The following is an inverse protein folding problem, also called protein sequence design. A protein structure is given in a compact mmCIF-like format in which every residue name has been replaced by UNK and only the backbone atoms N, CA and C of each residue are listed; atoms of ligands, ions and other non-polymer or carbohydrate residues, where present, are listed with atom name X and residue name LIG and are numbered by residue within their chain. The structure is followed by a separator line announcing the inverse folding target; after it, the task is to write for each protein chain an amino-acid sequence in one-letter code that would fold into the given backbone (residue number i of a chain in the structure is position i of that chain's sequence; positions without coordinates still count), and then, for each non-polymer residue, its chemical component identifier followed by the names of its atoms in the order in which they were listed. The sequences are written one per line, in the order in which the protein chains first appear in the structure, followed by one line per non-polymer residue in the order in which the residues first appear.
data_IF_013381456255
#
_entry.id   IF_013381456255
#
_cell.length_a   1.000
_cell.length_b   1.000
_cell.length_c   1.000
_cell.angle_alpha   90.00
_cell.angle_beta   90.00
_cell.angle_gamma   90.00
#
_symmetry.space_group_name_H-M   'P 1'
#
loop_
_entity.id
_entity.type
_entity.pdbx_description
1 polymer ?
#
# COMPACT_ATOMS: atom_id res chain seq x y z
N UNK A 1 54.00 42.29 -40.16
CA UNK A 1 52.46 42.71 -39.86
C UNK A 1 51.66 40.58 -39.37
N UNK A 2 52.43 39.98 -39.75
CA UNK A 2 52.24 38.62 -39.83
C UNK A 2 52.25 38.45 -38.37
N UNK A 3 52.72 38.55 -37.55
CA UNK A 3 53.30 37.80 -36.29
C UNK A 3 51.76 38.15 -35.22
N UNK A 4 51.72 39.78 -35.28
CA UNK A 4 50.20 40.21 -34.51
C UNK A 4 49.40 39.44 -34.87
N UNK A 5 48.87 39.07 -35.99
CA UNK A 5 47.85 38.31 -36.53
C UNK A 5 48.24 36.76 -35.91
N UNK A 6 49.03 36.09 -35.65
CA UNK A 6 49.36 34.73 -35.54
C UNK A 6 49.61 34.52 -33.51
N UNK A 7 49.70 35.41 -32.76
CA UNK A 7 49.34 35.72 -31.83
C UNK A 7 48.08 35.68 -31.00
N UNK A 8 47.33 36.39 -31.32
CA UNK A 8 45.97 36.89 -31.73
C UNK A 8 45.17 35.33 -31.98
N UNK A 9 45.50 34.84 -32.55
CA UNK A 9 44.65 33.46 -32.75
C UNK A 9 45.31 32.51 -31.99
N UNK A 10 46.62 32.39 -31.50
CA UNK A 10 47.00 31.75 -30.53
C UNK A 10 46.21 31.98 -29.17
N UNK A 11 46.39 33.04 -28.19
CA UNK A 11 45.53 34.02 -27.81
C UNK A 11 43.71 33.14 -27.38
N UNK A 12 43.35 33.40 -28.63
CA UNK A 12 41.81 32.96 -29.18
C UNK A 12 41.59 31.13 -28.74
N UNK A 13 42.71 30.30 -29.65
CA UNK A 13 42.87 29.04 -29.13
C UNK A 13 42.84 28.63 -27.79
N UNK A 14 43.97 29.25 -27.10
CA UNK A 14 43.90 28.93 -25.09
C UNK A 14 42.73 29.43 -24.77
N UNK A 15 42.41 30.69 -25.17
CA UNK A 15 40.62 30.88 -24.59
C UNK A 15 40.07 29.38 -24.79
N UNK A 16 40.11 29.20 -26.09
CA UNK A 16 38.86 28.23 -25.96
C UNK A 16 38.85 27.16 -25.36
N UNK A 17 40.05 26.51 -25.61
CA UNK A 17 40.57 25.37 -24.37
C UNK A 17 40.35 25.70 -23.64
N UNK A 18 40.28 26.89 -23.10
CA UNK A 18 40.24 26.83 -20.93
C UNK A 18 38.69 27.04 -20.92
N UNK A 19 37.89 27.53 -22.04
CA UNK A 19 36.04 27.75 -21.85
C UNK A 19 35.45 25.73 -21.96
N UNK A 20 36.11 25.37 -23.06
CA UNK A 20 35.97 24.17 -23.38
C UNK A 20 35.98 23.19 -22.07
N UNK A 21 37.02 23.37 -21.25
CA UNK A 21 37.65 22.49 -20.26
C UNK A 21 36.69 22.47 -19.03
N UNK A 22 36.35 23.82 -18.94
CA UNK A 22 35.47 24.40 -17.74
C UNK A 22 34.33 23.48 -18.18
N UNK A 23 33.99 23.74 -19.48
CA UNK A 23 32.72 23.29 -19.33
C UNK A 23 32.43 21.91 -19.55
N UNK A 24 33.50 21.20 -19.64
CA UNK A 24 33.28 19.48 -19.21
C UNK A 24 33.75 19.37 -18.17
N UNK A 25 33.90 20.39 -17.39
CA UNK A 25 34.22 19.64 -15.77
C UNK A 25 32.77 20.29 -15.17
N UNK A 26 32.14 21.01 -15.74
CA UNK A 26 30.92 21.77 -14.89
C UNK A 26 29.62 20.08 -15.58
N UNK A 27 29.80 20.38 -16.86
CA UNK A 27 29.00 18.80 -17.34
C UNK A 27 28.90 18.06 -16.45
N UNK A 28 30.47 17.55 -16.34
CA UNK A 28 30.74 16.48 -15.61
C UNK A 28 29.93 16.21 -13.91
N UNK A 29 30.46 17.28 -13.90
CA UNK A 29 29.80 17.31 -11.86
C UNK A 29 28.67 17.66 -12.30
N UNK A 30 27.59 18.04 -12.92
CA UNK A 30 26.22 18.14 -12.80
C UNK A 30 25.75 17.03 -12.93
N UNK A 31 26.25 15.86 -14.04
CA UNK A 31 25.74 14.38 -14.23
C UNK A 31 26.19 13.68 -13.25
N UNK A 32 27.12 13.92 -12.47
CA UNK A 32 27.48 13.02 -10.76
C UNK A 32 26.53 13.61 -10.70
N UNK A 33 26.33 14.63 -10.11
CA UNK A 33 25.32 15.04 -8.94
C UNK A 33 23.80 14.15 -9.54
N UNK A 34 23.53 14.62 -10.82
CA UNK A 34 22.36 13.63 -10.98
C UNK A 34 22.16 12.27 -10.81
N UNK A 35 23.34 11.28 -10.89
CA UNK A 35 23.09 10.40 -10.49
C UNK A 35 22.94 9.82 -8.87
N UNK A 36 23.81 10.85 -8.23
CA UNK A 36 23.69 11.06 -6.86
C UNK A 36 21.92 11.18 -6.41
N UNK A 37 21.64 11.72 -6.63
CA UNK A 37 20.34 12.90 -6.85
C UNK A 37 19.17 11.24 -7.00
N UNK A 38 19.56 9.98 -7.75
CA UNK A 38 18.97 8.99 -8.32
C UNK A 38 18.64 8.06 -7.31
N UNK A 39 19.93 8.02 -6.91
CA UNK A 39 20.40 6.60 -5.71
C UNK A 39 20.26 6.69 -4.58
N UNK A 40 19.33 8.46 -3.87
CA UNK A 40 18.21 7.89 -2.93
C UNK A 40 17.27 8.13 -3.11
N UNK A 41 16.38 7.70 -3.89
CA UNK A 41 15.49 6.88 -4.49
C UNK A 41 15.25 5.70 -3.63
N UNK A 42 15.07 5.29 -2.71
CA UNK A 42 15.12 3.86 -2.45
C UNK A 42 13.48 3.95 -2.50
N UNK A 43 12.55 3.31 -3.47
CA UNK A 43 11.48 2.79 -3.54
C UNK A 43 11.22 2.14 -2.29
N UNK A 44 10.81 1.86 -1.78
CA UNK A 44 10.74 1.17 -0.52
C UNK A 44 9.31 0.62 -0.24
N UNK A 45 9.06 -0.92 -1.36
CA UNK A 45 7.77 -1.07 -1.25
C UNK A 45 7.35 -1.58 -0.16
N UNK A 46 6.83 -0.76 0.78
CA UNK A 46 5.96 -1.05 1.89
C UNK A 46 5.07 -2.17 1.73
N UNK A 47 5.36 -3.20 2.66
CA UNK A 47 4.54 -4.13 2.96
C UNK A 47 3.14 -4.53 2.89
N UNK A 48 2.22 -4.87 2.85
CA UNK A 48 1.00 -4.94 2.68
C UNK A 48 0.90 -6.47 3.85
N UNK A 49 -0.15 -6.19 4.76
CA UNK A 49 -0.17 -6.99 5.56
C UNK A 49 -1.32 -6.42 6.70
N UNK A 50 -2.61 -7.13 6.37
CA UNK A 50 -3.50 -7.24 7.07
C UNK A 50 -3.41 -8.45 7.93
N UNK A 51 -3.29 -8.37 9.60
CA UNK A 51 -3.94 -9.10 10.58
C UNK A 51 -5.58 -9.52 10.50
N UNK A 52 -5.88 -10.68 10.33
CA UNK A 52 -7.60 -10.84 10.56
C UNK A 52 -7.64 -12.15 11.42
N UNK A 53 -7.65 -11.45 13.13
CA UNK A 53 -8.02 -12.23 14.06
C UNK A 53 -7.14 -13.23 14.55
N UNK A 54 -5.58 -12.57 14.15
CA UNK A 54 -4.21 -13.76 14.52
C UNK A 54 -4.51 -15.16 13.70
N UNK A 55 -5.49 -15.08 12.40
CA UNK A 55 -5.56 -15.71 11.75
C UNK A 55 -6.24 -17.23 11.99
N UNK A 56 -6.82 -17.22 13.10
CA UNK A 56 -7.83 -18.18 13.63
C UNK A 56 -9.12 -17.77 13.38
N UNK A 57 -9.85 -19.08 13.06
CA UNK A 57 -11.55 -18.64 12.48
C UNK A 57 -12.20 -17.93 13.70
N UNK A 58 -13.12 -17.05 13.03
CA UNK A 58 -14.23 -16.64 14.27
C UNK A 58 -15.45 -17.56 15.25
N UNK A 59 -15.23 -18.41 13.63
CA UNK A 59 -16.27 -19.47 14.66
C UNK A 59 -15.80 -21.00 13.78
N UNK A 60 -15.48 -22.00 14.92
CA UNK A 60 -14.99 -22.98 14.39
C UNK A 60 -16.12 -24.26 14.09
N UNK A 61 -15.87 -24.84 13.38
CA UNK A 61 -17.12 -26.12 12.74
C UNK A 61 -17.70 -27.04 14.14
N UNK A 62 -17.20 -27.21 15.24
CA UNK A 62 -17.73 -27.93 16.27
C UNK A 62 -17.71 -27.07 17.64
N UNK A 63 -18.06 -25.81 17.17
CA UNK A 63 -18.06 -24.47 18.58
C UNK A 63 -19.46 -24.97 18.86
N UNK A 64 -20.47 -24.92 17.72
CA UNK A 64 -21.79 -24.87 17.30
C UNK A 64 -22.68 -25.84 16.61
N UNK A 65 -23.98 -26.53 17.41
CA UNK A 65 -24.85 -27.26 16.42
C UNK A 65 -25.91 -25.73 16.57
N UNK A 66 -26.20 -25.34 15.52
CA UNK A 66 -27.20 -23.94 15.40
C UNK A 66 -28.70 -24.80 15.08
N UNK A 67 -29.53 -24.42 16.18
CA UNK A 67 -30.66 -24.69 16.79
C UNK A 67 -31.73 -23.62 16.48
N UNK A 68 -32.99 -23.68 15.43
CA UNK A 68 -33.74 -22.80 15.41
C UNK A 68 -33.90 -21.25 16.36
N UNK A 69 -33.82 -20.51 15.94
CA UNK A 69 -33.95 -19.42 17.05
C UNK A 69 -32.75 -19.10 17.80
N UNK A 70 -31.49 -20.02 17.76
CA UNK A 70 -30.23 -19.42 18.53
C UNK A 70 -29.94 -18.14 17.83
N UNK A 71 -29.00 -17.38 19.15
CA UNK A 71 -28.11 -16.78 18.49
C UNK A 71 -26.65 -16.85 19.18
N UNK A 72 -25.63 -16.54 18.58
CA UNK A 72 -24.44 -16.48 18.41
C UNK A 72 -23.58 -15.05 18.12
N UNK A 73 -22.89 -14.24 19.33
CA UNK A 73 -21.99 -13.38 19.40
C UNK A 73 -20.43 -13.69 19.30
N UNK A 74 -19.85 -13.61 18.34
CA UNK A 74 -18.40 -13.42 18.32
C UNK A 74 -17.98 -12.08 17.81
N UNK A 75 -16.81 -12.48 18.91
CA UNK A 75 -15.82 -11.09 18.37
C UNK A 75 -14.86 -11.35 17.78
N UNK A 76 -14.10 -10.62 16.71
CA UNK A 76 -13.41 -10.40 16.12
C UNK A 76 -12.29 -9.30 15.52
N UNK A 77 -11.28 -9.03 15.44
CA UNK A 77 -10.69 -7.93 14.99
C UNK A 77 -9.73 -8.49 13.26
N UNK A 78 -9.39 -6.57 12.68
CA UNK A 78 -8.93 -6.55 11.85
C UNK A 78 -7.69 -5.20 12.25
N UNK A 79 -6.66 -5.48 11.94
CA UNK A 79 -5.54 -4.98 12.40
C UNK A 79 -4.58 -4.74 11.03
N UNK A 80 -4.39 -3.15 10.74
CA UNK A 80 -3.20 -3.05 9.83
C UNK A 80 -1.62 -3.02 10.07
N UNK A 81 -0.99 -4.09 10.41
CA UNK A 81 0.26 -4.12 10.24
C UNK A 81 1.44 -4.01 8.93
N UNK A 82 0.94 -3.19 8.09
CA UNK A 82 1.12 -2.69 6.68
C UNK A 82 2.50 -1.40 7.19
N UNK A 83 3.22 -1.33 6.42
CA UNK A 83 3.66 0.09 6.35
C UNK A 83 3.38 1.33 6.15
N UNK A 84 2.23 1.10 5.61
CA UNK A 84 1.57 2.31 5.25
C UNK A 84 -0.46 1.77 5.53
N UNK A 85 -1.15 3.34 5.11
CA UNK A 85 -2.80 3.09 4.99
C UNK A 85 -2.75 2.16 4.04
N UNK A 86 -3.95 1.40 4.43
CA UNK A 86 -4.92 0.40 3.72
C UNK A 86 -5.85 0.35 3.56
N UNK A 87 -6.55 0.09 2.03
CA UNK A 87 -7.97 -0.05 2.00
C UNK A 87 -8.54 -1.73 1.98
N UNK A 88 -9.48 -1.23 2.96
CA UNK A 88 -9.77 -3.05 3.54
C UNK A 88 -11.13 -3.44 2.82
N UNK A 89 -11.75 -4.40 2.52
CA UNK A 89 -12.87 -5.08 2.43
C UNK A 89 -12.90 -6.27 3.21
N UNK A 90 -14.08 -6.32 4.03
CA UNK A 90 -15.02 -7.68 4.65
C UNK A 90 -16.09 -8.18 4.23
N UNK A 91 -16.00 -9.41 3.83
CA UNK A 91 -17.02 -9.73 2.74
C UNK A 91 -16.95 -11.99 3.11
N UNK A 92 -18.05 -12.51 3.01
CA UNK A 92 -17.56 -13.82 2.95
C UNK A 92 -16.80 -14.43 1.76
N UNK A 93 -15.88 -15.23 1.83
CA UNK A 93 -15.88 -16.36 1.15
C UNK A 93 -15.99 -18.18 0.73
N UNK A 94 -16.37 -18.52 -0.23
CA UNK A 94 -16.94 -19.83 -0.67
C UNK A 94 -18.06 -20.27 0.50
N UNK A 95 -18.87 -19.10 0.50
CA UNK A 95 -20.25 -19.82 1.00
C UNK A 95 -21.13 -21.00 0.25
N UNK A 96 -21.27 -21.81 1.28
CA UNK A 96 -21.99 -23.00 0.78
C UNK A 96 -22.82 -23.59 2.01
N UNK A 97 -24.07 -24.60 1.52
CA UNK A 97 -24.37 -25.63 2.67
C UNK A 97 -25.62 -24.68 2.81
N UNK A 98 -26.71 -26.04 3.30
CA UNK A 98 -28.32 -25.41 3.25
C UNK A 98 -28.90 -24.08 4.32
N UNK A 99 -27.60 -24.25 5.17
CA UNK A 99 -28.28 -23.08 6.00
C UNK A 99 -27.60 -21.33 5.68
N UNK A 100 -26.80 -21.48 4.45
CA UNK A 100 -26.54 -20.35 3.60
C UNK A 100 -27.62 -19.34 3.72
N UNK A 101 -29.10 -19.53 3.23
CA UNK A 101 -29.74 -18.47 3.21
C UNK A 101 -30.99 -18.38 4.20
N UNK A 102 -30.68 -19.57 5.40
CA UNK A 102 -30.99 -19.34 6.41
C UNK A 102 -31.09 -18.36 7.60
N UNK A 103 -29.57 -18.50 7.75
CA UNK A 103 -28.82 -17.61 8.75
C UNK A 103 -29.11 -16.40 9.04
N UNK A 104 -28.94 -15.46 9.48
CA UNK A 104 -28.71 -13.89 9.56
C UNK A 104 -27.38 -13.61 10.35
N UNK A 105 -26.97 -13.05 9.47
CA UNK A 105 -25.22 -12.45 10.09
C UNK A 105 -25.66 -10.96 10.19
N UNK A 106 -25.20 -10.82 11.07
CA UNK A 106 -24.95 -8.93 11.26
C UNK A 106 -23.58 -8.98 12.08
N UNK A 107 -22.86 -8.29 11.19
CA UNK A 107 -21.64 -7.79 11.16
C UNK A 107 -21.48 -6.06 12.05
N UNK A 108 -20.75 -5.82 13.05
CA UNK A 108 -21.04 -4.43 13.88
C UNK A 108 -19.56 -3.51 14.32
N UNK A 109 -19.18 -2.70 13.61
CA UNK A 109 -18.15 -2.10 14.55
C UNK A 109 -18.61 -1.15 15.70
N UNK A 110 -18.27 -1.99 17.05
CA UNK A 110 -18.84 -1.13 17.91
C UNK A 110 -20.46 -0.93 18.06
N UNK A 111 -21.20 -0.05 17.79
CA UNK A 111 -22.43 0.53 18.08
C UNK A 111 -22.87 0.45 16.63
N UNK A 112 -21.98 0.31 15.67
CA UNK A 112 -22.26 0.55 13.92
C UNK A 112 -22.77 -0.65 13.24
N UNK A 113 -23.17 -0.44 12.65
CA UNK A 113 -24.41 -1.98 11.95
C UNK A 113 -23.51 -1.74 10.60
N UNK A 114 -22.39 -2.87 10.44
CA UNK A 114 -22.03 -2.39 8.78
C UNK A 114 -22.33 -3.12 8.25
N UNK A 115 -23.79 -4.57 8.28
CA UNK A 115 -23.79 -5.54 7.47
C UNK A 115 -25.33 -5.93 8.18
N UNK A 116 -26.56 -6.69 7.93
CA UNK A 116 -26.90 -7.24 8.32
C UNK A 116 -27.88 -8.43 7.19
N UNK A 117 -28.18 -9.21 7.18
CA UNK A 117 -28.39 -9.81 6.16
C UNK A 117 -27.87 -12.00 6.25
N UNK A 118 -27.36 -12.25 4.85
CA UNK A 118 -27.74 -13.59 4.76
C UNK A 118 -26.09 -13.97 4.53
N UNK A 119 -25.88 -15.11 5.21
CA UNK A 119 -24.31 -15.34 4.80
C UNK A 119 -24.19 -14.96 3.25
N UNK A 120 -24.86 -15.86 2.20
CA UNK A 120 -24.75 -15.74 0.79
C UNK A 120 -25.12 -14.33 0.15
N UNK A 121 -25.70 -12.77 0.84
CA UNK A 121 -25.27 -11.73 0.25
C UNK A 121 -24.37 -11.13 0.73
N UNK A 122 -23.84 -11.69 1.56
CA UNK A 122 -22.62 -10.83 2.33
C UNK A 122 -20.94 -11.77 1.63
N UNK A 123 -21.05 -12.87 0.65
CA UNK A 123 -20.05 -12.94 -0.24
C UNK A 123 -20.26 -12.53 -1.74
N UNK A 124 -21.22 -11.78 -1.81
CA UNK A 124 -21.90 -10.89 -3.23
C UNK A 124 -21.34 -9.66 -2.51
N UNK A 125 -21.47 -9.07 -1.45
CA UNK A 125 -21.27 -7.33 -1.17
C UNK A 125 -19.77 -7.35 0.05
N UNK A 126 -19.94 -5.89 0.31
CA UNK A 126 -18.69 -6.14 1.35
C UNK A 126 -19.36 -5.27 2.78
N UNK A 127 -19.04 -6.17 4.20
CA UNK A 127 -19.67 -5.55 4.97
C UNK A 127 -18.84 -4.18 5.46
N UNK A 128 -17.71 -4.01 5.54
CA UNK A 128 -16.91 -3.13 4.99
C UNK A 128 -16.13 -2.60 3.92
N UNK A 129 -15.85 -1.09 4.15
CA UNK A 129 -15.27 -0.98 2.56
C UNK A 129 -14.65 0.40 3.30
N UNK A 130 -13.42 0.39 3.86
CA UNK A 130 -13.02 1.37 4.57
C UNK A 130 -11.14 1.59 4.76
N UNK A 131 -10.93 3.06 5.20
CA UNK A 131 -9.21 3.03 5.32
C UNK A 131 -8.98 2.24 6.91
N UNK A 132 -7.59 1.88 6.81
CA UNK A 132 -7.66 1.58 7.90
C UNK A 132 -5.89 2.12 8.09
N UNK A 133 -5.68 2.62 9.63
CA UNK A 133 -4.23 3.30 9.15
C UNK A 133 -3.42 2.43 10.29
N UNK A 134 -2.17 2.92 9.69
CA UNK A 134 -0.68 1.85 10.45
C UNK A 134 -1.25 1.37 11.62
N UNK A 135 -1.01 0.14 12.30
CA UNK A 135 -1.14 -0.07 13.87
C UNK A 135 -2.37 0.24 14.46
N UNK A 136 -3.40 0.29 13.23
CA UNK A 136 -5.26 0.66 14.31
C UNK A 136 -5.60 -0.94 13.87
N UNK A 137 -6.33 -1.05 15.12
CA UNK A 137 -7.44 -2.06 15.41
C UNK A 137 -9.08 -2.02 14.93
N UNK A 138 -9.23 -2.43 14.71
CA UNK A 138 -10.78 -2.62 14.48
C UNK A 138 -11.39 -3.88 15.23
N UNK A 139 -12.63 -3.82 16.28
CA UNK A 139 -12.93 -4.94 16.95
C UNK A 139 -14.58 -5.06 16.89
#
# INVERSE_FOLDING_TARGET
MTERKTRSRLTGGIIAVIVLAVCLVVTTVALAYSIASVRDNTFATGGIRINLNDGEPVIRPDEFLFEPGMTVKKDFFIENDSTGTVYYRLYFAGVSGDLADVLEVTVKDGNKTLYSGTPTQLENTQAADDLLAVGQRRT
#
